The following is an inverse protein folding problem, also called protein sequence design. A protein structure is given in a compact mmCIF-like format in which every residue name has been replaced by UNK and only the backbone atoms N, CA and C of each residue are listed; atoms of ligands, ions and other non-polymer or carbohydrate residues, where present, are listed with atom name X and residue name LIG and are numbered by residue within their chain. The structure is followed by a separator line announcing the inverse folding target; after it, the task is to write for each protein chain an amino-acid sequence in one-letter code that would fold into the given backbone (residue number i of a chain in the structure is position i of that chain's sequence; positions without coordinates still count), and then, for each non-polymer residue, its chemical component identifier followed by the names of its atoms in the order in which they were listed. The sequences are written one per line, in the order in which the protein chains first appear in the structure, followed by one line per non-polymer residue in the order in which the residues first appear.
data_IF_469978837334
#
_entry.id   IF_469978837334
#
_cell.length_a   1.000
_cell.length_b   1.000
_cell.length_c   1.000
_cell.angle_alpha   90.00
_cell.angle_beta   90.00
_cell.angle_gamma   90.00
#
_symmetry.space_group_name_H-M   'P 1'
#
loop_
_entity.id
_entity.type
_entity.pdbx_description
1 polymer ?
#
# COMPACT_ATOMS: atom_id res chain seq x y z
N UNK A 1 70.56 47.49 35.89
CA UNK A 1 70.73 47.26 34.84
C UNK A 1 70.41 45.87 34.02
N UNK A 2 69.06 45.93 33.75
CA UNK A 2 68.39 44.40 33.21
C UNK A 2 67.35 44.69 32.36
N UNK A 3 67.45 44.59 30.83
CA UNK A 3 66.50 44.74 29.99
C UNK A 3 65.19 43.60 30.06
N UNK A 4 64.28 44.19 30.41
CA UNK A 4 63.18 43.38 30.35
C UNK A 4 62.83 43.22 28.75
N UNK A 5 62.60 42.33 27.83
CA UNK A 5 62.28 41.82 26.54
C UNK A 5 60.49 41.27 26.88
N UNK A 6 59.75 42.20 26.41
CA UNK A 6 58.38 41.13 26.25
C UNK A 6 57.72 40.20 25.60
N UNK A 7 57.76 39.20 25.20
CA UNK A 7 57.06 38.24 24.21
C UNK A 7 55.94 38.76 23.96
N UNK A 8 55.39 39.19 23.04
CA UNK A 8 53.86 39.21 22.63
C UNK A 8 53.59 38.21 21.83
N UNK A 9 53.05 36.99 22.68
CA UNK A 9 52.31 35.93 21.87
C UNK A 9 50.72 36.42 21.23
N UNK A 10 51.09 36.09 19.62
CA UNK A 10 49.76 35.90 18.79
C UNK A 10 49.17 34.65 18.85
N UNK A 11 47.87 35.00 19.81
CA UNK A 11 47.02 34.15 19.05
C UNK A 11 46.51 33.93 18.26
N UNK A 12 47.05 33.38 17.17
CA UNK A 12 45.63 33.34 15.70
C UNK A 12 44.67 32.26 16.00
N UNK A 13 43.39 32.78 16.03
CA UNK A 13 42.16 31.87 16.74
C UNK A 13 41.53 31.80 15.07
N UNK A 14 42.21 30.55 15.08
CA UNK A 14 41.76 29.60 14.04
C UNK A 14 39.96 29.29 13.58
N UNK A 15 39.24 30.39 13.37
CA UNK A 15 37.69 29.79 13.42
C UNK A 15 37.61 29.32 12.08
N UNK A 16 37.45 28.11 12.55
CA UNK A 16 36.87 26.35 11.60
C UNK A 16 34.97 26.87 11.32
N UNK A 17 34.67 27.39 10.18
CA UNK A 17 33.78 27.34 9.66
C UNK A 17 33.41 26.07 9.57
N UNK A 18 32.60 25.52 10.44
CA UNK A 18 31.81 24.13 9.93
C UNK A 18 30.65 24.25 9.35
N UNK A 19 31.09 23.92 8.07
CA UNK A 19 29.89 23.42 6.99
C UNK A 19 28.89 22.46 7.12
N UNK A 20 27.96 22.72 8.11
CA UNK A 20 26.73 21.97 8.13
C UNK A 20 26.37 21.09 6.79
N UNK A 21 26.86 20.46 6.17
CA UNK A 21 25.95 19.28 5.17
C UNK A 21 24.49 19.13 5.80
N UNK A 22 23.38 19.92 5.26
CA UNK A 22 22.71 19.25 5.88
C UNK A 22 22.13 17.87 4.52
N UNK A 23 22.87 17.33 4.92
CA UNK A 23 21.83 15.60 4.34
C UNK A 23 20.32 16.08 4.23
N UNK A 24 19.48 16.44 3.27
CA UNK A 24 18.40 16.36 2.53
C UNK A 24 18.61 14.70 2.58
N UNK A 25 17.57 14.36 3.48
CA UNK A 25 16.90 12.70 3.43
C UNK A 25 16.28 13.37 2.23
N UNK A 26 16.58 12.51 0.90
CA UNK A 26 15.52 12.77 0.06
C UNK A 26 15.03 11.26 0.38
N UNK A 27 13.60 11.94 0.28
CA UNK A 27 12.03 11.20 0.87
C UNK A 27 12.40 9.96 -0.28
N UNK A 28 12.64 8.70 0.47
CA UNK A 28 12.88 7.67 -1.25
C UNK A 28 11.26 7.60 -1.30
N UNK A 29 11.25 7.23 -2.68
CA UNK A 29 10.34 6.76 -3.51
C UNK A 29 9.06 5.99 -2.35
N UNK A 30 7.65 6.15 -2.41
CA UNK A 30 6.63 5.21 -1.73
C UNK A 30 6.95 4.10 -2.57
N UNK A 31 6.95 3.13 -2.52
CA UNK A 31 7.44 1.87 -3.38
C UNK A 31 6.31 1.54 -3.97
N UNK A 32 5.41 1.81 -3.33
CA UNK A 32 4.04 1.42 -3.07
C UNK A 32 3.19 1.85 -4.96
N UNK A 33 3.68 2.35 -5.06
CA UNK A 33 2.98 3.42 -6.35
C UNK A 33 3.66 3.45 -7.15
N UNK A 34 4.31 3.06 -8.40
CA UNK A 34 5.53 2.61 -9.35
C UNK A 34 4.55 2.87 -10.30
N UNK A 35 4.08 3.79 -11.09
CA UNK A 35 3.43 3.93 -12.86
C UNK A 35 4.43 3.96 -13.37
N UNK A 36 4.20 2.74 -14.58
CA UNK A 36 4.68 2.14 -15.96
C UNK A 36 6.40 1.38 -15.72
N UNK A 37 6.07 0.64 -14.26
CA UNK A 37 7.00 -0.51 -13.89
C UNK A 37 6.08 -1.58 -14.25
N UNK A 38 6.65 -2.39 -15.06
CA UNK A 38 5.31 -3.32 -15.48
C UNK A 38 5.98 -4.53 -14.70
N UNK A 39 4.88 -5.45 -13.95
CA UNK A 39 5.07 -6.41 -13.60
C UNK A 39 5.49 -7.54 -13.42
N UNK A 40 6.77 -7.88 -12.38
CA UNK A 40 7.29 -8.88 -12.61
C UNK A 40 6.35 -10.49 -12.47
N UNK A 41 5.70 -10.93 -13.41
CA UNK A 41 4.76 -12.12 -13.44
C UNK A 41 6.02 -13.40 -12.84
N UNK A 42 7.43 -13.39 -12.74
CA UNK A 42 8.08 -14.64 -11.74
C UNK A 42 8.21 -14.48 -10.46
N UNK A 43 7.41 -13.53 -10.12
CA UNK A 43 7.52 -13.19 -8.15
C UNK A 43 6.48 -14.01 -7.85
N UNK A 44 6.62 -15.49 -7.30
CA UNK A 44 6.46 -16.15 -6.64
C UNK A 44 5.82 -15.39 -5.49
N UNK A 45 4.69 -15.86 -4.81
CA UNK A 45 4.52 -14.99 -3.33
C UNK A 45 4.49 -16.34 -2.61
N UNK A 46 5.26 -15.96 -1.07
CA UNK A 46 5.43 -16.91 0.23
C UNK A 46 3.77 -17.70 -0.03
N UNK A 47 3.92 -19.12 0.37
CA UNK A 47 2.75 -19.68 0.66
C UNK A 47 1.65 -19.17 1.67
N UNK A 48 2.30 -18.54 2.64
CA UNK A 48 1.29 -17.42 3.58
C UNK A 48 0.51 -16.44 3.09
N UNK A 49 1.30 -15.91 1.97
CA UNK A 49 0.45 -15.32 0.63
C UNK A 49 -0.48 -15.39 -0.52
N UNK A 50 -0.20 -17.06 -0.53
CA UNK A 50 -1.35 -17.51 -1.65
C UNK A 50 -2.53 -17.66 -1.50
N UNK A 51 -3.33 -17.52 -2.45
CA UNK A 51 -5.02 -17.78 -2.57
C UNK A 51 -4.85 -19.68 -2.07
N UNK A 52 -5.87 -19.56 -0.71
CA UNK A 52 -6.23 -21.08 -0.36
C UNK A 52 -7.58 -20.77 0.10
N UNK A 53 -7.99 -21.75 0.54
CA UNK A 53 -9.69 -22.22 1.23
C UNK A 53 -8.87 -22.64 2.28
N UNK A 54 -9.54 -21.64 3.58
CA UNK A 54 -9.12 -21.93 5.13
C UNK A 54 -10.83 -22.22 6.15
N UNK A 55 -10.62 -22.83 6.96
CA UNK A 55 -11.31 -22.90 7.86
C UNK A 55 -11.80 -21.28 8.87
N UNK A 56 -12.64 -20.70 8.34
CA UNK A 56 -12.97 -19.42 9.34
C UNK A 56 -14.92 -19.26 9.88
N UNK A 57 -14.00 -19.16 10.86
CA UNK A 57 -15.49 -18.66 11.57
C UNK A 57 -16.04 -17.46 11.83
N UNK A 58 -16.96 -17.39 11.51
CA UNK A 58 -17.47 -15.20 11.55
C UNK A 58 -18.94 -15.96 11.50
N UNK A 59 -19.77 -14.15 12.28
CA UNK A 59 -21.20 -14.35 12.05
C UNK A 59 -22.00 -13.62 10.69
N UNK A 60 -20.31 -13.39 9.69
CA UNK A 60 -21.07 -12.93 8.21
C UNK A 60 -21.47 -13.72 7.81
N UNK A 61 -22.38 -13.09 6.63
CA UNK A 61 -22.85 -14.43 5.65
C UNK A 61 -22.26 -14.75 4.11
N UNK A 62 -22.31 -15.75 4.00
CA UNK A 62 -21.58 -16.23 2.83
C UNK A 62 -21.31 -15.28 1.25
N UNK A 63 -20.57 -14.92 0.66
CA UNK A 63 -20.17 -13.47 -0.11
C UNK A 63 -20.20 -12.54 0.52
N UNK A 64 -19.52 -12.43 2.11
CA UNK A 64 -19.29 -11.01 2.46
C UNK A 64 -17.64 -11.46 2.52
N UNK A 65 -17.37 -9.76 1.76
CA UNK A 65 -15.76 -9.84 1.84
C UNK A 65 -15.26 -9.60 3.65
N UNK A 66 -14.79 -9.97 4.39
CA UNK A 66 -13.68 -9.74 5.24
C UNK A 66 -11.93 -9.12 5.32
N UNK A 67 -11.96 -7.97 5.31
CA UNK A 67 -10.35 -7.69 5.44
C UNK A 67 -9.99 -7.30 6.57
N UNK A 68 -9.20 -8.35 6.55
CA UNK A 68 -7.84 -8.39 8.09
C UNK A 68 -6.95 -7.65 8.12
N UNK A 69 -6.49 -6.09 8.60
CA UNK A 69 -5.63 -5.32 7.91
C UNK A 69 -4.02 -5.75 8.82
N UNK A 70 -4.57 -6.31 10.01
CA UNK A 70 -3.19 -6.47 11.30
C UNK A 70 -2.61 -7.79 10.30
N UNK A 71 -3.43 -8.98 9.74
CA UNK A 71 -3.23 -10.37 8.98
C UNK A 71 -2.86 -9.73 7.45
N UNK A 72 -3.10 -9.15 7.18
CA UNK A 72 -2.60 -8.66 5.76
C UNK A 72 -3.38 -9.73 4.74
N UNK A 73 -4.58 -10.42 5.53
CA UNK A 73 -5.64 -10.77 4.10
C UNK A 73 -6.90 -10.35 4.00
N UNK A 74 -7.43 -10.78 2.96
CA UNK A 74 -8.86 -10.70 2.53
C UNK A 74 -9.60 -11.74 2.43
N UNK A 75 -10.63 -12.12 3.36
CA UNK A 75 -11.52 -13.42 3.29
C UNK A 75 -12.57 -13.17 2.62
N UNK A 76 -13.04 -14.01 1.28
CA UNK A 76 -14.27 -14.31 0.88
C UNK A 76 -14.81 -15.44 1.50
N UNK A 77 -15.83 -15.08 2.16
CA UNK A 77 -16.55 -16.00 3.33
C UNK A 77 -17.41 -17.25 2.29
N UNK A 78 -17.53 -18.34 2.78
CA UNK A 78 -18.25 -19.19 1.97
C UNK A 78 -19.04 -19.86 3.35
N UNK A 79 -20.21 -21.03 2.40
CA UNK A 79 -20.48 -21.68 3.27
C UNK A 79 -19.91 -22.76 4.30
N UNK A 80 -20.49 -23.31 5.12
CA UNK A 80 -19.60 -24.37 5.55
C UNK A 80 -18.53 -24.32 7.13
N UNK A 81 -18.26 -22.55 7.22
CA UNK A 81 -17.71 -22.18 8.15
C UNK A 81 -15.58 -21.98 7.25
N UNK A 82 -15.93 -21.57 5.76
CA UNK A 82 -14.62 -21.64 5.53
C UNK A 82 -14.54 -20.00 4.82
N UNK A 83 -13.50 -20.00 4.24
CA UNK A 83 -13.42 -18.71 3.71
C UNK A 83 -12.07 -19.18 2.45
N UNK A 84 -12.41 -18.06 1.45
CA UNK A 84 -11.28 -18.66 0.54
C UNK A 84 -10.97 -16.92 0.27
N UNK A 85 -9.17 -16.97 1.26
CA UNK A 85 -7.96 -16.29 2.18
C UNK A 85 -7.45 -16.00 0.46
N UNK A 86 -6.60 -14.51 0.89
CA UNK A 86 -5.98 -14.40 -0.54
C UNK A 86 -5.39 -13.40 0.15
N UNK A 87 -3.79 -13.47 0.08
CA UNK A 87 -2.52 -12.34 0.81
C UNK A 87 -3.25 -10.93 0.06
N UNK A 88 -2.88 -10.19 0.77
CA UNK A 88 -3.15 -8.47 0.27
C UNK A 88 -1.97 -7.47 1.06
N UNK A 89 -1.59 -6.57 0.07
CA UNK A 89 -1.18 -5.27 0.68
C UNK A 89 -2.11 -4.47 0.99
N UNK A 90 -1.27 -3.50 2.40
CA UNK A 90 -2.04 -3.19 2.97
C UNK A 90 -1.61 -1.51 3.16
N UNK A 91 -2.96 -0.87 3.85
CA UNK A 91 -2.75 0.61 4.36
C UNK A 91 -1.31 0.98 5.07
N UNK A 92 -0.07 2.00 4.74
CA UNK A 92 0.70 1.79 5.81
C UNK A 92 0.49 2.57 7.07
N UNK A 93 1.55 2.64 7.69
CA UNK A 93 0.64 3.05 9.01
C UNK A 93 0.61 4.56 9.11
N UNK A 94 -0.51 4.98 9.69
CA UNK A 94 -1.46 6.56 9.40
C UNK A 94 -2.54 6.43 8.45
N UNK A 95 -2.60 5.46 7.54
CA UNK A 95 -3.42 4.89 6.54
C UNK A 95 -4.09 3.82 6.53
N UNK A 96 -4.52 3.02 7.53
CA UNK A 96 -5.11 2.69 8.15
C UNK A 96 -6.46 2.47 8.26
N UNK A 97 -7.73 1.81 8.56
CA UNK A 97 -9.06 2.49 8.42
C UNK A 97 -9.77 0.78 8.74
N UNK A 98 -10.91 1.33 9.64
CA UNK A 98 -11.77 0.53 9.82
C UNK A 98 -13.58 0.91 9.14
N UNK A 99 -14.11 -0.43 9.05
CA UNK A 99 -15.40 0.12 8.63
C UNK A 99 -16.19 -1.09 7.97
N UNK A 100 -17.73 -0.83 7.81
CA UNK A 100 -18.54 -1.57 6.61
C UNK A 100 -18.99 -0.53 5.74
N UNK A 101 -18.08 -1.28 4.49
CA UNK A 101 -18.72 -0.22 3.11
C UNK A 101 -19.38 -1.61 2.54
N UNK A 102 -19.89 -1.66 0.78
CA UNK A 102 -19.90 -2.45 -0.21
C UNK A 102 -19.35 -1.71 -1.12
N UNK A 103 -18.69 -2.99 -2.06
CA UNK A 103 -18.44 -2.55 -3.97
C UNK A 103 -19.63 -1.48 -4.42
N UNK A 104 -18.92 -0.90 -4.89
CA UNK A 104 -20.17 0.24 -5.41
C UNK A 104 -19.84 0.15 -6.50
N UNK A 105 -18.93 -0.24 -7.43
CA UNK A 105 -18.24 -0.20 -8.92
C UNK A 105 -17.09 -1.38 -9.05
N UNK A 106 -17.14 -1.64 -10.25
CA UNK A 106 -16.29 -2.50 -10.84
C UNK A 106 -15.29 -2.45 -11.87
N UNK A 107 -14.85 -2.23 -12.42
CA UNK A 107 -13.83 -2.40 -13.01
C UNK A 107 -12.62 -3.01 -14.00
N UNK A 108 -12.56 -3.09 -15.33
CA UNK A 108 -11.43 -3.70 -15.72
C UNK A 108 -10.52 -3.03 -16.26
N UNK A 109 -9.56 -3.37 -16.48
CA UNK A 109 -7.60 -2.40 -16.18
C UNK A 109 -8.23 -0.82 -16.15
N UNK A 110 -8.67 -0.76 -14.83
CA UNK A 110 -8.88 1.10 -15.07
C UNK A 110 -7.79 2.00 -15.02
N UNK A 111 -8.44 2.95 -15.15
CA UNK A 111 -8.02 4.40 -15.24
C UNK A 111 -7.16 5.03 -13.65
N UNK A 112 -5.83 5.33 -13.61
CA UNK A 112 -5.60 5.39 -12.58
C UNK A 112 -5.25 7.28 -12.69
N UNK A 113 -6.06 8.15 -11.72
CA UNK A 113 -5.77 9.57 -10.98
C UNK A 113 -5.60 9.61 -9.67
N UNK A 114 -4.22 9.67 -9.30
CA UNK A 114 -3.48 9.88 -8.45
C UNK A 114 -4.39 11.13 -7.20
N UNK A 115 -4.66 10.67 -6.06
CA UNK A 115 -5.97 11.67 -5.56
C UNK A 115 -4.64 12.94 -4.95
N UNK A 116 -5.64 14.21 -4.79
CA UNK A 116 -4.34 15.28 -4.37
C UNK A 116 -3.27 15.25 -3.63
N UNK A 117 -4.25 14.55 -2.54
CA UNK A 117 -3.64 14.86 -1.21
C UNK A 117 -1.67 13.34 -1.32
N UNK A 118 -2.00 12.69 -2.13
CA UNK A 118 -0.96 11.77 -3.29
C UNK A 118 -0.20 12.70 -4.12
N UNK A 119 -0.68 13.51 -4.78
CA UNK A 119 0.26 14.27 -5.44
C UNK A 119 0.69 15.53 -4.42
N UNK A 120 0.22 16.08 -3.67
CA UNK A 120 1.23 16.52 -2.85
C UNK A 120 2.53 15.80 -1.95
N UNK A 121 2.14 14.74 -1.57
CA UNK A 121 3.49 14.03 -1.15
C UNK A 121 4.30 13.49 -2.12
N UNK A 122 3.74 13.38 -3.24
CA UNK A 122 4.75 12.70 -4.37
C UNK A 122 4.53 13.45 -5.65
N UNK A 123 4.75 14.85 -5.79
CA UNK A 123 4.84 15.66 -6.52
C UNK A 123 5.02 15.15 -8.47
N UNK A 124 6.30 14.20 -8.30
CA UNK A 124 6.82 13.32 -9.50
C UNK A 124 5.71 12.84 -10.14
N UNK A 125 4.43 12.11 -9.66
CA UNK A 125 3.51 11.27 -9.77
C UNK A 125 2.85 11.85 -11.34
N UNK A 126 2.52 11.27 -12.46
CA UNK A 126 1.25 11.81 -13.12
C UNK A 126 -0.17 11.82 -12.67
N UNK A 127 -0.67 12.81 -13.52
CA UNK A 127 -1.96 13.69 -13.26
C UNK A 127 -3.01 12.53 -13.92
N UNK A 128 -2.79 11.95 -14.53
CA UNK A 128 -3.48 10.20 -14.78
C UNK A 128 -2.51 9.36 -15.42
N UNK A 129 -2.89 8.23 -15.38
CA UNK A 129 -2.46 7.32 -16.23
C UNK A 129 -3.67 6.46 -16.75
N UNK A 130 -3.34 5.84 -18.45
CA UNK A 130 -4.65 5.20 -18.55
C UNK A 130 -4.40 3.38 -18.13
N UNK A 131 -5.53 2.63 -18.34
CA UNK A 131 -5.06 1.02 -17.26
C UNK A 131 -4.33 0.39 -18.53
N UNK A 132 -3.74 -0.55 -17.81
CA UNK A 132 -2.71 -1.21 -18.43
C UNK A 132 -1.87 -2.01 -17.59
N UNK A 133 -1.03 -2.77 -18.06
CA UNK A 133 0.02 -3.79 -17.13
C UNK A 133 1.04 -2.85 -16.30
N UNK A 134 1.60 -1.84 -16.45
CA UNK A 134 2.00 -0.27 -15.83
C UNK A 134 1.34 0.44 -14.76
N UNK A 135 0.13 -0.02 -15.04
CA UNK A 135 -0.74 1.09 -14.04
C UNK A 135 -0.59 0.20 -12.60
N UNK A 136 -0.91 1.49 -11.64
CA UNK A 136 -0.55 0.64 -10.02
C UNK A 136 -1.69 0.08 -9.74
N UNK A 137 -3.08 0.37 -10.22
CA UNK A 137 -4.41 -0.50 -10.09
C UNK A 137 -4.53 -2.15 -10.39
N UNK A 138 -3.29 -2.11 -11.52
CA UNK A 138 -3.32 -3.69 -11.99
C UNK A 138 -4.64 -3.53 -12.97
N UNK A 139 -5.34 -5.43 -12.81
CA UNK A 139 -5.87 -5.97 -13.85
C UNK A 139 -7.03 -5.44 -13.49
N UNK A 140 -8.05 -5.09 -12.27
CA UNK A 140 -9.37 -5.06 -11.98
C UNK A 140 -8.99 -4.06 -10.71
N UNK A 141 -10.60 -3.46 -10.55
CA UNK A 141 -10.67 -2.55 -9.19
C UNK A 141 -12.04 -2.88 -9.00
N UNK A 142 -12.38 -3.06 -7.35
CA UNK A 142 -13.63 -2.84 -7.14
C UNK A 142 -13.37 -1.88 -6.19
N UNK A 143 -14.19 -0.52 -6.39
CA UNK A 143 -14.49 0.27 -5.61
C UNK A 143 -15.63 0.47 -4.41
N UNK A 144 -14.91 0.84 -3.57
CA UNK A 144 -15.75 0.76 -2.05
C UNK A 144 -16.62 2.26 -1.70
N UNK A 145 -17.86 2.05 -1.78
CA UNK A 145 -18.70 2.70 -1.48
C UNK A 145 -18.73 4.08 -2.51
N UNK A 146 -18.51 5.43 -1.76
CA UNK A 146 -18.22 6.47 -2.37
C UNK A 146 -16.63 7.13 -1.54
N UNK A 147 -15.76 5.73 -1.21
CA UNK A 147 -14.93 6.82 -0.69
C UNK A 147 -13.73 6.58 -1.91
N UNK A 148 -12.48 7.24 -1.73
CA UNK A 148 -11.30 6.49 -2.41
C UNK A 148 -10.85 5.29 -2.41
N UNK A 149 -10.92 4.35 -1.36
CA UNK A 149 -10.49 2.77 -1.08
C UNK A 149 -11.36 2.03 -2.09
N UNK A 150 -10.09 1.20 -2.53
CA UNK A 150 -10.74 0.17 -3.58
C UNK A 150 -9.96 -1.27 -3.17
N UNK A 151 -10.32 -2.46 -3.72
CA UNK A 151 -9.86 -3.74 -3.48
C UNK A 151 -9.32 -3.84 -4.90
N UNK A 152 -8.05 -3.80 -5.55
CA UNK A 152 -7.67 -3.39 -6.70
C UNK A 152 -6.00 -4.92 -6.84
N UNK A 153 -5.98 -4.72 -8.22
CA UNK A 153 -4.34 -5.34 -8.63
C UNK A 153 -3.27 -4.89 -8.47
N UNK A 154 -2.35 -5.12 -8.68
CA UNK A 154 -0.94 -4.34 -8.67
C UNK A 154 0.10 -4.25 -9.72
N UNK A 155 0.96 -3.66 -10.17
CA UNK A 155 2.00 -3.82 -11.06
C UNK A 155 3.19 -4.15 -10.20
N UNK A 156 3.12 -4.58 -9.15
CA UNK A 156 4.55 -4.58 -7.60
C UNK A 156 3.59 -5.80 -6.60
N UNK A 157 4.06 -7.37 -7.67
CA UNK A 157 3.52 -8.24 -6.81
C UNK A 157 4.14 -8.51 -5.71
N UNK A 158 5.37 -8.20 -5.26
CA UNK A 158 6.36 -8.29 -4.72
C UNK A 158 6.19 -7.35 -3.08
N UNK A 159 5.02 -6.78 -3.47
CA UNK A 159 4.43 -5.37 -2.13
C UNK A 159 2.99 -6.80 -1.62
N UNK A 160 2.82 -7.44 -1.76
CA UNK A 160 1.58 -8.27 -1.18
C UNK A 160 2.27 -8.91 0.29
N UNK A 161 1.91 -8.94 0.89
CA UNK A 161 2.00 -8.89 2.59
C UNK A 161 2.32 -7.91 3.16
N UNK A 162 2.72 -6.86 2.81
CA UNK A 162 3.29 -5.38 3.15
C UNK A 162 2.28 -4.53 3.19
N UNK A 163 2.51 -3.42 4.06
CA UNK A 163 1.57 -2.01 4.60
C UNK A 163 2.58 -1.08 3.73
N UNK A 164 2.02 -0.77 2.20
CA UNK A 164 2.59 -0.06 1.31
C UNK A 164 1.50 1.24 0.69
N UNK A 165 0.37 0.65 1.15
CA UNK A 165 -0.54 1.62 0.15
C UNK A 165 -1.10 3.21 0.87
N UNK A 166 -1.64 3.65 0.36
CA UNK A 166 -2.28 5.05 0.98
C UNK A 166 -3.97 4.60 1.35
N UNK A 167 -4.19 3.38 2.05
CA UNK A 167 -5.45 3.05 2.43
C UNK A 167 -6.37 1.98 1.56
N UNK A 168 -5.97 1.89 0.36
CA UNK A 168 -5.97 0.33 -0.54
C UNK A 168 -5.65 -0.84 -0.17
N UNK A 169 -6.82 -2.12 -0.65
CA UNK A 169 -6.18 -3.23 -0.77
C UNK A 169 -5.25 -4.05 -2.08
N UNK A 170 -4.14 -4.38 -2.17
CA UNK A 170 -4.15 -4.58 -3.47
C UNK A 170 -3.66 -6.21 -2.99
N UNK A 171 -4.27 -6.93 -4.41
CA UNK A 171 -3.76 -7.91 -4.76
C UNK A 171 -3.16 -8.19 -5.85
N UNK A 172 -2.41 -9.57 -6.23
CA UNK A 172 -1.70 -9.82 -7.11
C UNK A 172 -2.81 -10.30 -8.02
N UNK A 173 -2.63 -9.80 -9.48
CA UNK A 173 -3.50 -9.61 -10.71
C UNK A 173 -4.36 -10.97 -11.05
N UNK A 174 -3.94 -12.03 -10.94
CA UNK A 174 -4.39 -13.19 -10.87
C UNK A 174 -5.42 -13.28 -9.62
N UNK A 175 -5.05 -12.76 -8.59
CA UNK A 175 -6.27 -13.24 -7.20
C UNK A 175 -7.28 -12.35 -7.47
N UNK A 176 -7.04 -10.70 -7.61
CA UNK A 176 -7.90 -10.04 -8.08
C UNK A 176 -8.82 -9.62 -9.64
N UNK A 177 -8.25 -10.49 -10.09
CA UNK A 177 -9.09 -11.34 -11.30
C UNK A 177 -10.30 -12.34 -11.01
N UNK A 178 -9.67 -13.25 -10.05
CA UNK A 178 -10.37 -14.20 -9.39
C UNK A 178 -11.53 -13.49 -8.33
N UNK A 179 -11.06 -12.67 -7.83
CA UNK A 179 -12.10 -12.48 -6.83
C UNK A 179 -12.75 -11.50 -7.20
N UNK A 180 -12.82 -10.60 -8.33
CA UNK A 180 -13.73 -9.67 -9.51
C UNK A 180 -14.83 -10.68 -10.20
N UNK A 181 -14.44 -12.19 -10.15
CA UNK A 181 -15.60 -13.11 -10.93
C UNK A 181 -16.04 -13.31 -9.95
N UNK A 182 -16.14 -13.38 -9.00
CA UNK A 182 -16.78 -14.05 -7.92
C UNK A 182 -18.12 -13.32 -7.12
N UNK A 183 -17.09 -11.91 -7.10
CA UNK A 183 -18.43 -10.89 -6.31
C UNK A 183 -18.73 -10.10 -7.31
N UNK A 184 -20.44 -9.79 -6.87
CA UNK A 184 -21.57 -8.59 -7.26
C UNK A 184 -21.03 -7.47 -6.59
N UNK A 185 -21.56 -6.14 -7.79
CA UNK A 185 -21.63 -5.21 -7.27
C UNK A 185 -22.79 -5.03 -5.99
N UNK A 186 -22.34 -4.12 -5.00
CA UNK A 186 -23.31 -4.55 -3.76
C UNK A 186 -22.38 -5.62 -2.75
N UNK A 187 -21.79 -5.89 -2.82
CA UNK A 187 -20.96 -7.18 -2.03
C UNK A 187 -20.40 -6.23 -1.08
N UNK A 188 -21.16 -6.68 0.73
CA UNK A 188 -20.77 -6.63 1.68
C UNK A 188 -18.67 -6.44 1.90
N UNK A 189 -18.63 -5.34 2.50
CA UNK A 189 -16.86 -5.59 2.55
C UNK A 189 -16.94 -4.98 4.15
N UNK A 190 -16.43 -6.17 4.94
CA UNK A 190 -15.86 -5.60 6.35
C UNK A 190 -14.26 -5.38 6.54
N UNK A 191 -14.13 -4.12 6.96
CA UNK A 191 -12.69 -4.08 7.26
C UNK A 191 -12.13 -3.76 8.72
N UNK A 192 -11.05 -4.70 9.34
CA UNK A 192 -10.53 -4.83 10.70
C UNK A 192 -9.27 -4.69 10.88
N UNK A 193 -8.89 -4.15 11.82
CA UNK A 193 -7.56 -3.67 12.22
C UNK A 193 -7.13 -4.90 12.99
N UNK A 194 -7.89 -5.66 13.74
CA UNK A 194 -7.48 -6.79 14.71
C UNK A 194 -8.12 -7.80 14.44
N UNK A 195 -7.51 -8.92 14.75
CA UNK A 195 -8.24 -10.28 14.32
C UNK A 195 -9.22 -10.63 14.72
N UNK A 196 -9.95 -11.33 14.20
CA UNK A 196 -11.08 -12.25 14.71
C UNK A 196 -10.81 -13.18 16.27
N UNK A 197 -11.14 -13.05 17.56
CA UNK A 197 -10.50 -13.83 18.18
C UNK A 197 -10.94 -15.33 18.08
#
# INVERSE_FOLDING_TARGET
MTKFRHLIWMVIAAAGLMLSVSHSLAQQPDVGDQPGLLPDDSVELDPEWQKQMVYYRTTEAPGTIIISTAERHLYLVQPGGRALRYGIGVGRDGFQWQGLLSIARKAEWPDWTPPPEMIERQPYLPRFMAGGPGNPLGARAMYLGTTVYRIHGTNRPDTIGTKVSSGCFRLVNSDVADLYDRVPVGTKVVVRQKPEL
#
